data_IF_934205088575
#
_entry.id   IF_934205088575
#
_cell.length_a   1.000
_cell.length_b   1.000
_cell.length_c   1.000
_cell.angle_alpha   90.00
_cell.angle_beta   90.00
_cell.angle_gamma   90.00
#
_symmetry.space_group_name_H-M   'P 1'
#
loop_
_entity.id
_entity.type
_entity.pdbx_description
1 polymer ?
#
# COMPACT_ATOMS: atom_id res chain seq x y z
N UNK A 1 -5.88 -13.29 -36.44
CA UNK A 1 -5.11 -13.89 -35.14
C UNK A 1 -3.95 -14.90 -35.27
N UNK A 2 -2.65 -14.02 -35.12
CA UNK A 2 -1.98 -15.02 -34.85
C UNK A 2 -1.95 -15.90 -33.99
N UNK A 3 -0.91 -16.95 -33.61
CA UNK A 3 -1.37 -18.16 -32.45
C UNK A 3 -0.55 -17.32 -31.01
N UNK A 4 0.34 -16.40 -31.21
CA UNK A 4 0.85 -15.05 -30.60
C UNK A 4 0.35 -14.67 -29.95
N UNK A 5 -0.87 -14.09 -30.45
CA UNK A 5 -1.75 -12.61 -30.16
C UNK A 5 -2.97 -13.55 -29.49
N UNK A 6 -3.28 -14.29 -29.63
CA UNK A 6 -4.64 -15.28 -29.68
C UNK A 6 -4.13 -16.14 -27.78
N UNK A 7 -2.80 -16.21 -27.40
CA UNK A 7 -2.14 -16.85 -26.29
C UNK A 7 -1.76 -15.54 -25.42
N UNK A 8 -1.49 -14.62 -25.81
CA UNK A 8 -1.77 -13.34 -25.41
C UNK A 8 -3.12 -12.24 -24.73
N UNK A 9 -3.71 -12.51 -25.59
CA UNK A 9 -5.29 -12.22 -25.14
C UNK A 9 -5.96 -13.25 -24.05
N UNK A 10 -5.84 -15.39 -24.18
CA UNK A 10 -5.87 -15.79 -23.49
C UNK A 10 -5.34 -15.91 -21.98
N UNK A 11 -3.97 -15.14 -22.12
CA UNK A 11 -3.24 -14.93 -20.88
C UNK A 11 -3.84 -13.53 -19.65
N UNK A 12 -4.46 -12.33 -20.47
CA UNK A 12 -5.19 -11.49 -20.34
C UNK A 12 -6.50 -11.60 -19.59
N UNK A 13 -7.22 -12.39 -20.10
CA UNK A 13 -8.36 -13.34 -19.46
C UNK A 13 -8.02 -13.82 -18.27
N UNK A 14 -7.40 -14.52 -18.08
CA UNK A 14 -7.15 -15.53 -17.86
C UNK A 14 -5.95 -14.35 -15.84
N UNK A 15 -5.93 -13.61 -16.60
CA UNK A 15 -5.34 -12.39 -14.89
C UNK A 15 -6.34 -11.43 -14.60
N UNK A 16 -6.96 -11.07 -15.53
CA UNK A 16 -7.89 -10.36 -15.11
C UNK A 16 -9.26 -11.33 -14.50
N UNK A 17 -9.09 -12.61 -14.33
CA UNK A 17 -10.06 -13.68 -14.14
C UNK A 17 -9.49 -13.61 -12.74
N UNK A 18 -8.14 -13.74 -11.91
CA UNK A 18 -7.99 -13.97 -10.97
C UNK A 18 -7.63 -12.91 -10.41
N UNK A 19 -7.44 -11.69 -10.72
CA UNK A 19 -7.53 -10.42 -9.98
C UNK A 19 -8.82 -9.85 -9.44
N UNK A 20 -9.66 -10.82 -10.25
CA UNK A 20 -11.57 -10.64 -10.10
C UNK A 20 -11.85 -11.33 -8.46
N UNK A 21 -11.25 -12.39 -8.51
CA UNK A 21 -11.28 -13.53 -7.76
C UNK A 21 -10.67 -13.65 -6.18
N UNK A 22 -9.24 -12.71 -6.47
CA UNK A 22 -8.57 -12.38 -5.54
C UNK A 22 -9.22 -10.68 -4.82
N UNK A 23 -9.68 -10.00 -5.36
CA UNK A 23 -10.23 -8.93 -5.06
C UNK A 23 -11.56 -9.39 -4.09
N UNK A 24 -12.31 -9.77 -4.82
CA UNK A 24 -13.26 -10.71 -3.98
C UNK A 24 -13.29 -11.35 -2.82
N UNK A 25 -12.47 -11.68 -2.53
CA UNK A 25 -11.89 -12.86 -1.71
C UNK A 25 -11.29 -11.74 -0.81
N UNK A 26 -10.78 -10.90 -0.90
CA UNK A 26 -10.58 -9.80 0.09
C UNK A 26 -11.48 -9.14 0.68
N UNK A 27 -12.77 -8.80 -0.51
CA UNK A 27 -13.87 -8.40 0.65
C UNK A 27 -14.87 -9.48 1.07
N UNK A 28 -15.02 -10.31 0.75
CA UNK A 28 -15.59 -11.49 1.88
C UNK A 28 -14.92 -11.95 2.82
N UNK A 29 -14.07 -12.19 2.83
CA UNK A 29 -12.81 -12.15 4.25
C UNK A 29 -13.04 -11.14 5.39
N UNK A 30 -12.94 -9.87 4.73
CA UNK A 30 -13.63 -8.95 5.38
C UNK A 30 -15.13 -8.40 6.10
N UNK A 31 -16.04 -9.16 5.04
CA UNK A 31 -17.25 -8.75 5.00
C UNK A 31 -17.80 -10.83 6.72
N UNK A 32 -16.85 -11.75 6.22
CA UNK A 32 -17.33 -12.93 6.97
C UNK A 32 -16.75 -12.28 8.17
N UNK A 33 -15.64 -12.08 8.57
CA UNK A 33 -15.06 -11.88 10.09
C UNK A 33 -15.49 -10.69 10.48
N UNK A 34 -15.80 -9.63 10.46
CA UNK A 34 -16.36 -8.37 10.84
C UNK A 34 -17.69 -8.23 10.84
N UNK A 35 -18.78 -8.67 9.64
CA UNK A 35 -20.14 -8.75 10.07
C UNK A 35 -20.82 -10.21 9.90
N UNK A 36 -20.89 -10.80 9.02
CA UNK A 36 -21.56 -11.83 8.70
C UNK A 36 -21.82 -13.21 10.02
N UNK A 37 -20.28 -13.29 10.27
CA UNK A 37 -20.06 -14.26 11.51
C UNK A 37 -20.58 -14.26 12.70
N UNK A 38 -20.01 -12.82 13.57
CA UNK A 38 -20.94 -12.07 14.64
C UNK A 38 -22.05 -12.30 14.45
N UNK A 39 -23.05 -11.71 13.51
CA UNK A 39 -24.23 -12.07 13.02
C UNK A 39 -25.18 -13.24 13.02
N UNK A 40 -24.63 -14.36 12.64
CA UNK A 40 -24.62 -15.69 12.79
C UNK A 40 -25.74 -15.87 10.93
N UNK A 41 -24.80 -15.64 9.99
CA UNK A 41 -25.35 -15.47 8.54
C UNK A 41 -25.17 -16.57 8.26
N UNK A 42 -24.04 -16.65 8.59
CA UNK A 42 -23.21 -17.89 7.36
C UNK A 42 -23.80 -19.23 7.66
N UNK A 43 -23.67 -19.98 6.20
CA UNK A 43 -24.66 -21.61 6.94
C UNK A 43 -22.74 -22.24 5.81
N UNK A 44 -22.12 -22.78 6.62
CA UNK A 44 -21.12 -23.17 6.15
C UNK A 44 -21.03 -24.51 5.20
N UNK A 45 -22.53 -25.02 4.55
CA UNK A 45 -22.31 -26.41 4.18
C UNK A 45 -23.92 -26.57 3.51
N UNK A 46 -24.29 -25.02 2.65
CA UNK A 46 -25.76 -24.07 2.16
C UNK A 46 -26.14 -25.52 1.27
N UNK A 47 -27.37 -25.58 1.54
CA UNK A 47 -28.28 -26.23 0.65
C UNK A 47 -29.37 -25.43 0.63
N UNK A 48 -29.85 -25.54 -0.78
CA UNK A 48 -31.13 -24.82 -1.24
C UNK A 48 -32.02 -25.85 -2.45
N UNK A 49 -33.07 -26.17 -2.89
CA UNK A 49 -34.01 -26.96 -3.72
C UNK A 49 -33.88 -25.96 -5.34
N UNK A 50 -33.19 -24.65 -5.08
CA UNK A 50 -33.21 -24.01 -6.12
C UNK A 50 -32.20 -23.67 -6.64
N UNK A 51 -31.10 -23.94 -5.71
CA UNK A 51 -29.74 -23.99 -6.01
C UNK A 51 -29.27 -24.50 -7.66
N UNK A 52 -28.78 -23.83 -8.97
CA UNK A 52 -28.23 -23.79 -10.35
C UNK A 52 -27.66 -25.48 -10.44
N UNK A 53 -28.46 -26.37 -11.15
CA UNK A 53 -27.42 -27.53 -11.90
C UNK A 53 -25.84 -27.67 -12.03
N UNK A 54 -25.50 -26.36 -12.34
CA UNK A 54 -24.01 -26.13 -12.65
C UNK A 54 -23.04 -26.24 -11.05
N UNK A 55 -23.87 -25.71 -9.92
CA UNK A 55 -23.69 -25.24 -8.90
C UNK A 55 -23.41 -26.47 -7.66
N UNK A 56 -25.02 -27.15 -8.24
CA UNK A 56 -25.03 -28.66 -7.50
C UNK A 56 -24.11 -29.61 -8.44
N UNK A 57 -23.65 -29.87 -9.51
CA UNK A 57 -22.45 -30.54 -10.07
C UNK A 57 -21.09 -30.43 -10.02
N UNK A 58 -20.48 -28.85 -9.69
CA UNK A 58 -19.30 -28.70 -10.02
C UNK A 58 -18.53 -28.43 -8.58
N UNK A 59 -19.20 -28.02 -7.63
CA UNK A 59 -19.33 -28.15 -6.41
C UNK A 59 -19.78 -28.96 -5.17
N UNK A 60 -19.10 -29.79 -4.19
CA UNK A 60 -19.73 -30.30 -3.05
C UNK A 60 -20.46 -29.61 -2.02
N UNK A 61 -20.81 -30.13 -1.04
CA UNK A 61 -21.73 -28.90 -0.51
C UNK A 61 -20.93 -28.37 1.10
N UNK A 62 -19.56 -29.00 1.03
CA UNK A 62 -18.75 -28.54 2.05
C UNK A 62 -17.79 -27.49 1.66
N UNK A 63 -18.11 -27.40 -0.22
CA UNK A 63 -17.75 -26.09 -0.70
C UNK A 63 -18.55 -24.85 -1.56
N UNK A 64 -19.69 -25.33 -0.44
CA UNK A 64 -20.19 -24.22 -0.72
C UNK A 64 -21.35 -23.45 0.90
N UNK A 65 -20.16 -22.52 0.01
CA UNK A 65 -20.43 -21.35 1.69
C UNK A 65 -22.09 -20.28 1.39
N UNK A 66 -22.86 -20.14 2.34
CA UNK A 66 -23.81 -19.34 2.01
C UNK A 66 -23.77 -18.11 2.98
N UNK A 67 -23.99 -16.92 2.79
CA UNK A 67 -24.41 -15.94 3.37
C UNK A 67 -25.87 -15.37 3.26
N UNK A 68 -26.57 -16.01 4.17
CA UNK A 68 -27.94 -15.00 4.27
C UNK A 68 -28.04 -13.39 4.69
N UNK A 69 -28.70 -13.00 3.55
CA UNK A 69 -29.08 -11.48 4.07
C UNK A 69 -30.52 -11.16 4.05
N UNK A 70 -30.93 -11.45 5.69
CA UNK A 70 -32.23 -11.15 6.27
C UNK A 70 -33.15 -10.10 5.60
N UNK A 71 -32.34 -8.45 5.63
CA UNK A 71 -33.14 -7.88 5.55
C UNK A 71 -34.12 -8.15 3.93
N UNK A 72 -32.58 -8.07 3.14
CA UNK A 72 -33.26 -8.48 1.38
C UNK A 72 -34.02 -9.66 1.24
N UNK A 73 -34.05 -10.63 2.25
CA UNK A 73 -34.54 -12.17 1.73
C UNK A 73 -33.74 -12.75 0.74
N UNK A 74 -32.21 -12.45 0.72
CA UNK A 74 -31.41 -13.12 -0.32
C UNK A 74 -30.53 -13.78 0.08
N UNK A 75 -29.85 -14.75 -0.57
CA UNK A 75 -28.43 -15.16 -0.08
C UNK A 75 -27.10 -15.18 -1.21
N UNK A 76 -25.69 -15.07 -0.77
CA UNK A 76 -24.60 -14.58 -1.38
C UNK A 76 -24.21 -15.97 -1.10
N UNK A 77 -23.79 -16.91 -2.31
CA UNK A 77 -23.11 -18.18 -2.32
C UNK A 77 -21.89 -18.16 -2.90
N UNK A 78 -20.78 -18.55 -2.24
CA UNK A 78 -19.62 -18.68 -2.17
C UNK A 78 -18.84 -19.89 -2.40
N UNK A 79 -18.68 -20.26 -3.91
CA UNK A 79 -18.12 -21.86 -4.38
C UNK A 79 -16.58 -21.21 -3.35
N UNK A 80 -16.16 -22.30 -2.38
CA UNK A 80 -14.77 -21.90 -1.82
C UNK A 80 -14.23 -23.58 -1.44
N UNK A 81 -12.98 -23.39 -2.07
CA UNK A 81 -11.97 -24.61 -1.60
C UNK A 81 -11.57 -24.80 -0.17
N UNK A 82 -11.33 -23.44 0.53
CA UNK A 82 -10.95 -23.91 2.13
C UNK A 82 -11.49 -22.75 2.41
N UNK A 83 -11.58 -22.47 4.21
CA UNK A 83 -12.97 -22.27 4.90
C UNK A 83 -12.48 -22.00 6.01
N UNK A 84 -11.89 -21.05 6.71
CA UNK A 84 -11.65 -21.52 8.33
C UNK A 84 -12.56 -20.30 9.37
N UNK A 85 -12.62 -21.45 10.65
CA UNK A 85 -13.39 -20.53 11.63
C UNK A 85 -13.02 -18.85 11.67
N UNK A 86 -12.03 -18.44 11.53
CA UNK A 86 -11.84 -16.94 11.68
C UNK A 86 -12.23 -16.47 10.75
N UNK A 87 -12.95 -16.62 9.01
CA UNK A 87 -13.53 -16.14 8.26
C UNK A 87 -12.77 -16.20 7.31
N UNK A 88 -11.60 -16.63 7.04
CA UNK A 88 -10.56 -16.51 6.04
C UNK A 88 -10.86 -17.48 4.28
N UNK A 89 -11.65 -17.40 3.84
CA UNK A 89 -11.91 -18.28 2.84
C UNK A 89 -11.14 -17.91 1.24
N UNK A 90 -10.84 -19.44 0.53
CA UNK A 90 -10.14 -19.26 -0.27
C UNK A 90 -11.29 -19.93 -1.68
N UNK A 91 -11.61 -18.75 -2.82
CA UNK A 91 -13.11 -18.93 -3.61
C UNK A 91 -12.31 -20.03 -4.78
N UNK A 92 -12.79 -20.95 -5.20
CA UNK A 92 -13.07 -21.98 -6.51
C UNK A 92 -12.97 -20.76 -7.59
N UNK A 93 -14.33 -19.86 -7.39
CA UNK A 93 -14.64 -19.42 -8.39
C UNK A 93 -15.74 -18.33 -7.79
N UNK A 94 -15.97 -17.41 -9.41
CA UNK A 94 -17.03 -16.14 -8.62
C UNK A 94 -18.65 -16.73 -7.47
N UNK A 95 -18.78 -15.26 -6.69
CA UNK A 95 -19.88 -15.94 -5.83
C UNK A 95 -21.23 -15.79 -6.80
N UNK A 96 -22.13 -16.33 -6.38
CA UNK A 96 -23.80 -16.65 -7.08
C UNK A 96 -24.21 -15.65 -5.66
N UNK A 97 -25.51 -14.94 -6.23
CA UNK A 97 -26.50 -14.07 -5.39
C UNK A 97 -27.94 -15.02 -5.76
N UNK A 98 -28.84 -14.97 -5.10
CA UNK A 98 -29.89 -15.44 -5.22
C UNK A 98 -30.72 -14.23 -4.59
N UNK A 99 -31.49 -13.12 -4.94
CA UNK A 99 -32.40 -11.87 -4.80
C UNK A 99 -34.34 -12.36 -4.94
N UNK A 100 -34.57 -11.77 -3.97
CA UNK A 100 -36.28 -12.12 -3.92
C UNK A 100 -36.68 -11.62 -5.67
N UNK A 101 -37.65 -12.42 -6.12
CA UNK A 101 -38.23 -12.51 -7.65
C UNK A 101 -36.99 -12.44 -8.89
N UNK A 102 -35.51 -12.77 -8.30
CA UNK A 102 -34.94 -12.77 -9.72
C UNK A 102 -34.12 -14.04 -9.61
N UNK A 103 -33.66 -14.62 -10.70
CA UNK A 103 -32.80 -16.31 -11.16
C UNK A 103 -31.16 -16.35 -9.96
N UNK A 104 -30.94 -17.25 -10.09
CA UNK A 104 -29.49 -17.31 -9.26
C UNK A 104 -28.27 -16.58 -10.65
N UNK A 105 -27.87 -15.80 -10.35
CA UNK A 105 -26.35 -15.21 -11.49
C UNK A 105 -25.08 -14.98 -10.94
N UNK A 106 -24.29 -15.08 -11.25
CA UNK A 106 -22.54 -14.68 -10.87
C UNK A 106 -22.84 -13.26 -10.74
N UNK A 107 -22.03 -12.79 -9.60
CA UNK A 107 -21.20 -12.03 -9.55
C UNK A 107 -19.63 -11.57 -9.93
N UNK A 108 -19.98 -10.53 -10.14
CA UNK A 108 -17.89 -9.88 -10.26
C UNK A 108 -18.13 -9.39 -9.20
N UNK A 109 -16.52 -8.73 -9.28
CA UNK A 109 -16.09 -8.02 -7.76
C UNK A 109 -16.85 -6.88 -7.82
N UNK A 110 -17.31 -5.84 -8.63
CA UNK A 110 -18.20 -4.70 -8.36
C UNK A 110 -19.63 -4.52 -7.84
N UNK A 111 -20.03 -5.87 -8.31
CA UNK A 111 -21.50 -6.52 -8.12
C UNK A 111 -21.78 -7.07 -6.84
N UNK A 112 -20.34 -7.87 -6.30
CA UNK A 112 -20.39 -8.40 -5.04
C UNK A 112 -20.13 -7.52 -3.91
N UNK A 113 -18.94 -6.58 -3.96
CA UNK A 113 -18.80 -5.55 -3.01
C UNK A 113 -20.37 -4.66 -2.75
N UNK A 114 -21.11 -3.94 -3.99
CA UNK A 114 -22.24 -3.47 -4.05
C UNK A 114 -23.26 -4.12 -3.60
N UNK A 115 -23.56 -5.54 -4.02
CA UNK A 115 -24.44 -5.84 -2.71
C UNK A 115 -24.63 -5.91 -1.25
N UNK A 116 -23.13 -6.06 -0.89
CA UNK A 116 -22.80 -6.13 0.73
C UNK A 116 -22.62 -4.53 0.60
N UNK A 117 -22.63 -3.58 0.51
CA UNK A 117 -22.22 -2.35 0.38
C UNK A 117 -24.04 -1.76 1.07
N UNK A 118 -24.77 -2.01 0.10
CA UNK A 118 -25.95 -1.78 -0.03
C UNK A 118 -27.18 -2.67 1.02
N UNK A 119 -26.56 -3.90 1.19
CA UNK A 119 -26.99 -4.57 2.28
C UNK A 119 -26.63 -3.83 3.63
N UNK A 120 -25.55 -3.87 4.27
CA UNK A 120 -24.86 -2.79 5.04
C UNK A 120 -25.27 -1.19 5.21
N UNK A 121 -25.46 -0.60 4.34
CA UNK A 121 -26.37 0.58 4.29
C UNK A 121 -28.08 0.54 4.83
N UNK A 122 -28.67 -0.53 4.71
CA UNK A 122 -29.86 -0.23 5.17
C UNK A 122 -29.74 -0.99 6.61
N UNK A 123 -28.91 -2.42 7.08
CA UNK A 123 -29.05 -2.58 8.10
C UNK A 123 -28.11 -1.94 9.35
N UNK A 124 -27.30 -1.20 8.92
CA UNK A 124 -26.30 -0.07 9.67
C UNK A 124 -27.19 1.41 9.43
N UNK A 125 -28.22 1.89 8.18
CA UNK A 125 -28.28 2.93 8.71
C UNK A 125 -27.73 3.88 8.32
N UNK A 126 -26.53 3.56 7.47
CA UNK A 126 -25.26 4.16 7.01
C UNK A 126 -25.66 4.75 5.39
N UNK A 127 -24.75 5.82 5.42
CA UNK A 127 -24.74 5.93 3.91
C UNK A 127 -23.82 5.06 3.00
N UNK A 128 -24.23 4.60 1.89
CA UNK A 128 -23.22 3.94 0.43
C UNK A 128 -22.59 4.75 0.55
N UNK A 129 -21.15 3.92 0.55
CA UNK A 129 -19.71 4.23 -0.07
C UNK A 129 -19.17 4.19 -1.09
N UNK A 130 -19.54 4.78 -1.77
CA UNK A 130 -19.26 5.09 -3.34
C UNK A 130 -17.86 5.43 -3.18
N UNK A 131 -16.97 6.10 -2.52
CA UNK A 131 -15.45 5.95 -2.10
C UNK A 131 -14.86 4.18 -2.37
N UNK A 132 -15.22 3.39 -1.57
CA UNK A 132 -14.90 2.31 -1.28
C UNK A 132 -15.12 1.38 -2.68
N UNK A 133 -16.39 1.97 -3.71
CA UNK A 133 -16.46 0.94 -4.68
C UNK A 133 -15.59 1.94 -5.90
N UNK A 134 -15.10 2.89 -6.15
CA UNK A 134 -13.91 3.52 -6.53
C UNK A 134 -12.32 3.13 -6.46
N UNK A 135 -12.27 2.81 -5.31
CA UNK A 135 -11.05 2.32 -4.65
C UNK A 135 -11.46 0.58 -4.78
N UNK A 136 -11.85 0.09 -5.08
CA UNK A 136 -11.94 -1.27 -5.73
C UNK A 136 -12.05 -1.57 -6.73
N UNK A 137 -12.31 -0.79 -7.83
CA UNK A 137 -12.05 -0.60 -9.37
C UNK A 137 -10.78 -0.24 -9.58
N UNK A 138 -9.71 0.88 -8.97
CA UNK A 138 -8.62 1.01 -8.70
C UNK A 138 -8.34 0.14 -8.07
N UNK A 139 -8.38 -0.98 -7.46
CA UNK A 139 -7.17 -1.89 -6.52
C UNK A 139 -7.61 -3.13 -7.81
N UNK A 140 -8.60 -3.29 -8.45
CA UNK A 140 -9.13 -4.56 -9.51
C UNK A 140 -8.15 -4.25 -10.76
N UNK A 141 -8.09 -2.79 -10.93
CA UNK A 141 -7.43 -2.77 -12.20
C UNK A 141 -5.96 -2.46 -12.02
N UNK A 142 -5.36 -2.50 -10.77
CA UNK A 142 -3.55 -2.60 -9.90
C UNK A 142 -3.53 -3.66 -10.28
N UNK A 143 -4.00 -4.51 -9.80
CA UNK A 143 -3.95 -6.06 -9.47
C UNK A 143 -3.80 -6.99 -11.07
N UNK A 144 -4.85 -6.21 -12.11
CA UNK A 144 -4.55 -6.94 -13.07
C UNK A 144 -2.55 -6.40 -13.72
N UNK A 145 -3.01 -5.11 -13.46
CA UNK A 145 -1.66 -4.30 -14.36
C UNK A 145 -0.42 -5.31 -13.49
N UNK A 146 -0.21 -5.55 -12.30
CA UNK A 146 1.07 -6.01 -12.05
C UNK A 146 0.99 -7.87 -12.50
N UNK A 147 -0.12 -8.33 -12.55
CA UNK A 147 -0.18 -9.67 -13.39
C UNK A 147 -0.02 -9.59 -14.37
N UNK A 148 -0.33 -8.61 -15.28
CA UNK A 148 0.12 -8.58 -16.91
C UNK A 148 1.79 -8.10 -16.73
N UNK A 149 2.51 -7.43 -15.87
CA UNK A 149 3.83 -6.87 -15.78
C UNK A 149 4.66 -8.29 -16.25
N UNK A 150 5.31 -8.45 -17.31
CA UNK A 150 6.07 -9.67 -17.66
C UNK A 150 7.79 -9.25 -16.81
N UNK A 151 7.39 -8.54 -15.88
CA UNK A 151 8.64 -8.50 -14.84
C UNK A 151 9.23 -9.55 -14.43
N UNK A 152 10.04 -10.28 -14.09
CA UNK A 152 10.74 -10.94 -12.90
C UNK A 152 12.01 -9.79 -12.14
N UNK A 153 10.98 -9.82 -10.86
CA UNK A 153 11.83 -8.94 -9.84
C UNK A 153 13.76 -9.41 -10.05
N UNK A 154 14.73 -9.01 -10.62
CA UNK A 154 15.71 -8.69 -10.39
C UNK A 154 15.99 -9.17 -8.76
N UNK A 155 16.01 -10.47 -8.53
CA UNK A 155 16.19 -10.80 -6.99
C UNK A 155 17.68 -10.38 -6.68
N UNK A 156 17.85 -9.47 -5.85
CA UNK A 156 19.23 -9.30 -5.24
C UNK A 156 19.94 -9.88 -4.32
N UNK A 157 18.61 -10.15 -3.01
CA UNK A 157 18.33 -11.14 -2.00
C UNK A 157 17.13 -11.37 -1.62
N UNK A 158 17.21 -12.17 -0.75
CA UNK A 158 15.61 -13.07 -0.25
C UNK A 158 15.26 -12.17 0.10
N UNK A 159 15.62 -11.08 0.86
CA UNK A 159 14.52 -9.90 1.78
C UNK A 159 13.89 -9.22 0.72
N UNK A 160 14.83 -8.75 -0.01
CA UNK A 160 13.78 -7.76 -0.68
C UNK A 160 12.66 -8.35 -1.78
N UNK A 161 13.11 -9.81 -2.10
CA UNK A 161 12.56 -10.58 -3.29
C UNK A 161 11.06 -10.69 -2.21
N UNK A 162 11.03 -10.97 -0.81
CA UNK A 162 9.84 -11.36 0.08
C UNK A 162 9.06 -10.27 -0.42
N UNK A 163 9.94 -8.64 -0.06
CA UNK A 163 8.72 -7.46 0.20
C UNK A 163 8.05 -7.36 -1.48
N UNK A 164 9.11 -7.43 -2.43
CA UNK A 164 8.52 -7.62 -3.86
C UNK A 164 7.81 -8.10 -4.34
N UNK A 165 7.50 -9.70 -3.16
CA UNK A 165 6.56 -10.93 -3.58
C UNK A 165 4.51 -10.64 -3.10
N UNK A 166 4.46 -9.49 -2.65
CA UNK A 166 3.10 -9.21 -1.92
C UNK A 166 2.11 -9.06 -3.18
N UNK A 167 2.08 -9.79 -4.30
CA UNK A 167 1.16 -9.36 -5.04
C UNK A 167 -0.28 -9.28 -4.73
N UNK A 168 -0.86 -10.55 -4.06
CA UNK A 168 -2.38 -9.87 -3.63
C UNK A 168 -2.25 -8.96 -2.54
N UNK A 169 -1.69 -8.71 -2.03
CA UNK A 169 -1.97 -7.85 -0.76
C UNK A 169 -2.57 -8.00 0.75
N UNK A 170 -2.91 -7.07 1.55
CA UNK A 170 -3.45 -7.72 3.09
C UNK A 170 -4.83 -8.35 2.59
N UNK A 171 -4.77 -9.86 3.26
CA UNK A 171 -6.15 -11.04 2.58
C UNK A 171 -7.19 -10.55 3.15
N UNK A 172 -6.94 -9.90 4.33
CA UNK A 172 -8.32 -8.92 4.93
C UNK A 172 -8.47 -7.60 4.96
N UNK A 173 -8.46 -6.97 3.31
CA UNK A 173 -8.76 -5.44 2.83
C UNK A 173 -9.44 -6.08 1.67
N UNK A 174 -10.91 -4.49 1.66
CA UNK A 174 -11.27 -4.83 0.18
C UNK A 174 -10.92 -4.32 -0.95
N UNK A 175 -9.73 -3.71 -0.64
CA UNK A 175 -8.90 -2.55 -1.82
C UNK A 175 -7.46 -2.39 -1.38
N UNK A 176 -6.84 -3.70 -1.21
CA UNK A 176 -5.21 -3.94 -0.99
C UNK A 176 -4.22 -3.07 -1.75
N UNK A 177 -4.45 -3.18 -2.87
CA UNK A 177 -3.76 -2.86 -4.28
C UNK A 177 -3.97 -0.82 -4.11
N UNK A 178 -5.29 -0.65 -3.83
CA UNK A 178 -5.90 0.88 -4.20
C UNK A 178 -4.61 1.63 -3.94
N UNK A 179 -4.43 2.93 -5.04
CA UNK A 179 -3.35 3.76 -4.81
C UNK A 179 -4.10 4.64 -5.78
N UNK A 180 -5.14 5.03 -5.42
CA UNK A 180 -5.65 6.20 -5.87
C UNK A 180 -5.10 7.41 -5.70
N UNK A 181 -5.38 8.12 -7.08
CA UNK A 181 -4.67 9.34 -7.14
C UNK A 181 -3.00 9.25 -7.74
N UNK A 182 -2.93 8.11 -8.04
CA UNK A 182 -1.28 8.17 -9.20
C UNK A 182 -1.96 7.56 -10.17
N UNK A 183 -1.19 7.84 -10.86
CA UNK A 183 -1.35 7.66 -13.05
C UNK A 183 -0.71 6.42 -12.85
N UNK A 184 -1.05 5.50 -13.80
CA UNK A 184 -1.00 3.77 -13.59
C UNK A 184 0.77 3.78 -14.08
N UNK A 185 1.33 4.91 -14.91
CA UNK A 185 2.58 4.56 -15.41
C UNK A 185 3.47 5.28 -13.86
N UNK A 186 3.39 6.16 -12.99
CA UNK A 186 3.78 6.65 -11.82
C UNK A 186 3.83 5.41 -11.15
N UNK A 187 2.71 4.74 -11.16
CA UNK A 187 2.47 3.86 -9.94
C UNK A 187 3.42 2.20 -10.48
N UNK A 188 3.62 1.95 -11.95
CA UNK A 188 4.63 1.17 -12.33
C UNK A 188 5.82 0.94 -12.07
N UNK A 189 6.21 2.46 -11.77
CA UNK A 189 7.59 2.73 -12.07
C UNK A 189 8.19 2.98 -10.36
N UNK A 190 6.97 2.54 -9.73
CA UNK A 190 7.55 2.94 -8.24
C UNK A 190 7.19 1.48 -7.28
N UNK A 191 6.61 0.67 -7.71
CA UNK A 191 5.70 -0.65 -7.97
C UNK A 191 6.45 -1.59 -6.95
N UNK A 192 6.55 -1.84 -5.74
CA UNK A 192 7.49 -3.19 -5.47
C UNK A 192 7.16 -5.06 -6.40
N UNK A 193 5.97 -4.73 -5.98
CA UNK A 193 5.22 -5.85 -7.46
C UNK A 193 6.03 -5.77 -8.40
N UNK A 194 6.23 -5.20 -9.14
CA UNK A 194 6.68 -5.27 -10.50
C UNK A 194 8.21 -5.69 -10.61
N UNK A 195 8.90 -5.42 -9.37
CA UNK A 195 10.15 -5.42 -9.40
C UNK A 195 10.78 -3.74 -9.15
N UNK A 196 9.95 -2.57 -9.24
CA UNK A 196 11.07 -1.34 -9.54
C UNK A 196 12.08 -1.31 -8.73
N UNK A 197 12.73 -0.23 -9.60
CA UNK A 197 14.23 0.48 -8.99
C UNK A 197 13.89 1.61 -9.24
N UNK A 198 13.61 2.40 -8.43
CA UNK A 198 13.00 3.84 -8.37
C UNK A 198 14.43 5.23 -7.95
N UNK A 199 14.44 5.95 -9.18
CA UNK A 199 15.29 7.04 -9.00
C UNK A 199 14.75 8.32 -8.13
N UNK A 200 15.11 8.62 -7.11
CA UNK A 200 14.88 9.71 -6.13
C UNK A 200 14.14 10.94 -6.72
N UNK A 201 13.49 11.90 -6.87
CA UNK A 201 13.67 13.24 -6.67
C UNK A 201 14.26 13.70 -5.49
N UNK A 202 15.15 15.10 -6.70
CA UNK A 202 16.36 15.41 -5.64
C UNK A 202 15.90 16.80 -5.62
N UNK A 203 16.40 17.54 -4.93
CA UNK A 203 16.60 18.92 -4.40
C UNK A 203 17.72 19.58 -3.91
N UNK A 204 18.51 20.79 -4.69
CA UNK A 204 19.35 21.12 -4.13
C UNK A 204 18.79 22.24 -2.41
N UNK A 205 19.65 21.86 -1.62
CA UNK A 205 18.53 22.55 -0.14
C UNK A 205 19.36 23.58 1.01
N UNK A 206 19.47 24.39 0.90
CA UNK A 206 20.69 25.20 1.66
C UNK A 206 20.29 24.72 3.44
N UNK A 207 21.55 24.42 3.78
CA UNK A 207 21.92 23.47 4.94
C UNK A 207 20.96 24.45 6.16
N UNK A 208 20.71 25.37 6.23
CA UNK A 208 19.81 26.44 7.29
C UNK A 208 18.89 25.80 7.65
N UNK A 209 17.68 25.17 6.06
CA UNK A 209 16.61 24.72 6.16
C UNK A 209 16.37 23.63 6.56
N UNK A 210 17.84 22.43 6.71
CA UNK A 210 17.75 21.43 7.13
C UNK A 210 17.50 20.81 8.56
N UNK A 211 16.32 20.02 8.68
CA UNK A 211 16.51 19.41 10.27
C UNK A 211 17.12 18.36 10.44
N UNK A 212 17.24 17.65 11.61
CA UNK A 212 17.57 16.57 11.72
C UNK A 212 17.48 16.21 13.55
N UNK A 213 16.69 14.95 13.01
CA UNK A 213 16.44 14.49 14.40
C UNK A 213 17.22 13.16 14.76
N UNK A 214 18.26 13.06 15.60
CA UNK A 214 18.72 11.85 16.20
C UNK A 214 18.51 11.66 17.94
N UNK A 215 18.23 10.52 18.29
CA UNK A 215 18.70 9.67 19.30
C UNK A 215 19.98 9.16 19.13
N UNK A 216 21.08 8.86 18.36
CA UNK A 216 22.26 8.58 18.58
C UNK A 216 23.24 8.99 17.84
N UNK A 217 24.28 9.46 18.42
CA UNK A 217 25.55 10.64 17.64
C UNK A 217 26.24 9.07 16.26
N UNK A 218 26.63 8.25 17.15
CA UNK A 218 27.18 7.52 15.88
C UNK A 218 26.27 6.98 14.55
N UNK A 219 27.06 7.42 13.49
CA UNK A 219 26.49 6.47 12.14
C UNK A 219 25.55 7.38 11.32
N UNK A 220 25.29 8.42 11.14
CA UNK A 220 24.59 9.36 11.06
C UNK A 220 24.07 8.99 9.24
N UNK A 221 22.79 8.98 8.67
CA UNK A 221 22.29 8.44 7.49
C UNK A 221 23.18 9.55 6.13
N UNK A 222 23.97 10.75 6.23
CA UNK A 222 24.61 11.65 6.09
C UNK A 222 25.46 11.44 5.02
N UNK A 223 25.84 10.30 5.02
CA UNK A 223 27.01 8.90 4.08
C UNK A 223 26.05 8.54 2.67
N UNK A 224 24.65 7.57 3.32
CA UNK A 224 23.87 7.40 2.13
C UNK A 224 22.93 8.55 1.66
N UNK A 225 22.84 9.26 2.04
CA UNK A 225 22.35 10.43 1.39
C UNK A 225 23.21 10.91 0.43
N UNK A 226 24.86 11.19 0.62
CA UNK A 226 25.23 11.59 -0.84
C UNK A 226 26.17 10.68 -1.41
N UNK A 227 26.04 9.07 -0.99
CA UNK A 227 26.15 7.72 -1.74
C UNK A 227 24.95 7.71 -3.01
N UNK A 228 23.60 8.06 -2.59
CA UNK A 228 22.49 7.55 -3.49
C UNK A 228 22.58 9.17 -4.29
N UNK A 229 23.02 10.29 -4.17
CA UNK A 229 22.91 11.61 -4.91
C UNK A 229 23.55 11.64 -6.27
N UNK A 230 22.66 12.27 -6.82
CA UNK A 230 22.93 12.26 -8.68
C UNK A 230 24.05 12.89 -8.32
N UNK A 231 24.89 13.11 -9.19
CA UNK A 231 26.82 13.47 -9.42
C UNK A 231 25.85 14.82 -10.48
N UNK A 232 26.33 16.12 -9.06
CA UNK A 232 25.77 17.58 -9.60
C UNK A 232 26.47 18.45 -8.80
N UNK A 233 26.72 19.28 -9.81
CA UNK A 233 27.88 20.15 -8.53
C UNK A 233 27.16 20.96 -7.58
N UNK A 234 27.12 20.68 -6.49
CA UNK A 234 26.34 21.64 -5.75
C UNK A 234 27.43 22.96 -4.91
N UNK A 235 26.69 23.45 -3.83
CA UNK A 235 27.33 24.66 -3.26
C UNK A 235 27.79 23.76 -2.21
N UNK A 236 28.76 24.26 -1.15
CA UNK A 236 29.30 23.98 -0.08
C UNK A 236 28.46 24.00 1.19
N UNK A 237 27.49 24.91 0.78
CA UNK A 237 26.89 25.06 1.90
C UNK A 237 25.08 24.68 1.52
N UNK A 238 24.75 23.82 0.56
CA UNK A 238 23.45 23.51 0.30
C UNK A 238 23.76 21.73 0.39
N UNK A 239 23.05 21.36 0.68
CA UNK A 239 22.64 19.86 0.82
C UNK A 239 22.14 19.05 -0.46
N UNK A 240 22.42 17.93 -0.52
CA UNK A 240 21.33 17.18 -1.78
C UNK A 240 20.41 16.67 -1.00
N UNK A 241 18.68 16.83 -1.09
CA UNK A 241 18.07 16.51 -0.49
C UNK A 241 16.76 15.58 -0.88
N UNK A 242 16.80 14.16 -1.00
CA UNK A 242 16.03 13.39 -1.44
C UNK A 242 14.39 13.75 -0.90
N UNK A 243 13.57 13.47 -1.83
CA UNK A 243 11.90 12.95 -1.96
C UNK A 243 11.82 11.82 -2.69
N UNK A 244 10.44 10.99 -2.27
CA UNK A 244 9.75 10.14 -2.91
C UNK A 244 9.07 10.35 -4.60
N UNK A 245 9.43 10.09 -5.54
CA UNK A 245 8.93 10.57 -6.44
C UNK A 245 7.39 11.29 -6.70
N UNK A 246 6.53 10.36 -5.92
CA UNK A 246 4.89 10.62 -6.35
C UNK A 246 5.19 11.83 -5.31
N UNK A 247 5.62 12.10 -4.40
CA UNK A 247 5.59 13.16 -2.99
C UNK A 247 5.94 14.49 -3.60
N UNK A 248 6.83 14.43 -4.99
CA UNK A 248 7.82 15.40 -5.72
C UNK A 248 6.30 16.86 -5.75
N UNK A 249 5.31 16.49 -6.44
CA UNK A 249 4.34 17.28 -7.05
C UNK A 249 4.00 18.29 -5.78
N UNK A 250 3.86 16.99 -5.06
CA UNK A 250 2.42 17.92 -3.44
C UNK A 250 3.70 18.88 -2.54
N UNK A 251 4.96 18.51 -2.50
CA UNK A 251 6.20 19.55 -2.42
C UNK A 251 6.31 20.45 -3.09
N UNK A 252 6.49 20.55 -4.30
CA UNK A 252 6.46 21.65 -5.47
C UNK A 252 5.40 22.18 -5.39
N UNK A 253 4.27 22.45 -4.78
CA UNK A 253 2.92 22.70 -4.68
C UNK A 253 2.65 23.44 -3.82
N UNK A 254 3.30 23.48 -2.54
CA UNK A 254 4.19 23.91 -1.77
C UNK A 254 3.91 25.75 -1.79
N UNK A 255 3.36 26.78 -1.16
CA UNK A 255 3.60 28.43 -1.39
C UNK A 255 4.72 28.50 -0.74
N UNK A 256 4.96 28.09 0.71
CA UNK A 256 6.53 27.84 1.36
C UNK A 256 7.62 27.07 0.58
N UNK A 257 7.53 26.56 -0.18
CA UNK A 257 8.47 26.04 -1.16
C UNK A 257 8.74 26.25 -2.41
N UNK A 258 8.15 27.14 -2.82
CA UNK A 258 7.93 27.84 -4.01
C UNK A 258 8.99 29.38 -4.11
N UNK A 259 8.45 29.96 -2.70
CA UNK A 259 9.10 31.13 -2.05
C UNK A 259 10.59 30.50 -1.81
N UNK A 260 10.87 29.44 -1.13
CA UNK A 260 12.00 28.90 -0.77
C UNK A 260 13.05 29.22 -1.97
N UNK A 261 12.46 28.57 -3.47
CA UNK A 261 13.11 28.60 -4.76
C UNK A 261 13.50 30.05 -5.14
N UNK A 262 11.88 30.92 -5.03
CA UNK A 262 12.58 32.23 -5.73
C UNK A 262 13.44 32.72 -4.62
N UNK A 263 13.64 32.66 -3.94
CA UNK A 263 14.84 33.36 -3.14
C UNK A 263 16.28 32.35 -3.14
N UNK A 264 16.28 31.69 -3.97
CA UNK A 264 17.62 30.99 -4.07
C UNK A 264 17.75 29.69 -3.18
N UNK A 265 17.11 29.28 -1.98
CA UNK A 265 17.65 28.79 -0.78
C UNK A 265 16.84 27.07 -1.32
N UNK A 266 16.21 27.16 -2.24
CA UNK A 266 16.20 25.43 -2.76
C UNK A 266 15.73 25.33 -4.22
N UNK A 267 16.61 24.28 -4.86
CA UNK A 267 16.41 24.12 -6.28
C UNK A 267 15.85 22.96 -6.58
N UNK A 268 14.88 22.88 -7.10
CA UNK A 268 14.72 21.23 -7.99
C UNK A 268 14.96 20.65 -8.70
N UNK A 269 15.80 19.09 -8.55
CA UNK A 269 16.70 18.75 -9.36
C UNK A 269 16.54 17.79 -10.32
N UNK A 270 14.90 17.18 -10.39
CA UNK A 270 14.38 16.38 -10.88
C UNK A 270 14.62 14.83 -10.23
N UNK A 271 14.17 13.91 -11.38
CA UNK A 271 14.57 12.52 -10.86
C UNK A 271 15.98 12.06 -11.04
N UNK A 272 16.71 11.46 -9.81
CA UNK A 272 17.94 10.94 -10.26
C UNK A 272 19.12 10.60 -8.95
N UNK A 273 19.81 10.12 -9.18
CA UNK A 273 20.92 9.39 -8.14
C UNK A 273 20.93 7.87 -8.60
N UNK A 274 21.50 7.11 -7.39
CA UNK A 274 21.55 5.68 -7.61
C UNK A 274 19.90 4.86 -6.83
N UNK A 275 19.51 4.56 -7.92
CA UNK A 275 18.15 3.81 -7.50
C UNK A 275 18.05 2.70 -6.49
N UNK A 276 16.83 3.10 -6.17
CA UNK A 276 16.46 2.36 -4.65
C UNK A 276 15.16 1.29 -5.06
N UNK A 277 15.15 0.19 -4.15
CA UNK A 277 14.20 -0.91 -4.48
C UNK A 277 13.04 -0.71 -2.94
N UNK A 278 11.49 -0.57 -3.47
CA UNK A 278 10.96 0.02 -2.82
C UNK A 278 10.25 -1.25 -2.33
N UNK A 279 10.03 -1.35 -0.76
CA UNK A 279 9.29 -2.56 0.07
C UNK A 279 7.70 -2.55 -0.18
N UNK A 280 7.36 -3.79 0.79
CA UNK A 280 5.90 -3.61 0.55
C UNK A 280 5.05 -2.86 1.14
N UNK A 281 5.60 -2.32 1.40
CA UNK A 281 5.31 -0.56 1.76
C UNK A 281 4.97 0.84 1.08
N UNK A 282 5.61 0.34 0.07
CA UNK A 282 6.02 1.36 -1.07
C UNK A 282 7.24 2.36 -0.92
N UNK A 283 7.24 3.32 0.21
CA UNK A 283 7.40 4.57 0.53
C UNK A 283 9.13 4.15 1.07
N UNK A 284 8.94 2.76 1.86
CA UNK A 284 10.49 2.35 2.75
C UNK A 284 11.23 2.19 1.46
N UNK A 285 12.02 2.64 1.51
CA UNK A 285 13.45 2.05 0.26
C UNK A 285 14.53 1.56 0.54
N UNK A 286 14.74 0.36 0.04
CA UNK A 286 16.27 -0.50 0.17
C UNK A 286 17.17 -0.18 -0.75
N UNK A 287 18.41 0.14 -0.36
CA UNK A 287 19.50 -0.18 -1.34
C UNK A 287 20.69 -1.13 -0.87
N UNK A 288 21.03 -2.00 -1.32
CA UNK A 288 21.95 -2.91 -0.97
C UNK A 288 23.31 -2.83 -0.20
N UNK A 289 23.82 -1.42 -0.74
CA UNK A 289 24.70 -1.53 -0.21
C UNK A 289 24.75 0.04 0.38
N UNK A 290 24.09 0.32 1.70
CA UNK A 290 22.84 1.68 2.60
C UNK A 290 22.99 0.63 3.87
N UNK A 291 23.14 1.71 4.70
CA UNK A 291 23.19 1.22 6.45
C UNK A 291 21.92 1.48 6.52
N UNK A 292 21.28 1.78 6.21
CA UNK A 292 19.98 2.80 6.28
C UNK A 292 18.93 1.93 5.19
N UNK A 293 17.60 1.45 5.28
CA UNK A 293 16.27 2.20 4.75
C UNK A 293 16.07 3.01 4.82
N UNK A 294 15.23 4.12 4.05
CA UNK A 294 14.81 5.13 3.96
C UNK A 294 13.35 5.25 3.57
N UNK A 295 12.84 5.79 4.80
CA UNK A 295 10.82 5.66 4.60
C UNK A 295 10.64 7.10 4.71
N UNK A 296 10.61 7.15 3.06
CA UNK A 296 9.54 8.81 2.88
C UNK A 296 8.30 8.76 3.29
N UNK A 297 7.65 9.93 3.23
CA UNK A 297 6.70 10.42 3.27
C UNK A 297 5.75 10.16 1.80
N UNK A 298 4.43 9.71 1.61
CA UNK A 298 3.98 9.48 0.23
C UNK A 298 2.34 10.28 0.56
N UNK A 299 1.74 11.77 0.33
CA UNK A 299 0.72 11.73 0.57
C UNK A 299 -0.51 10.93 -0.56
N UNK A 300 -0.45 9.69 -0.22
CA UNK A 300 -0.73 8.57 -0.94
C UNK A 300 -1.57 7.68 -0.23
N UNK A 301 -3.27 7.18 -0.03
CA UNK A 301 -3.70 6.13 0.70
C UNK A 301 -3.45 4.65 0.06
N UNK A 302 -3.32 4.15 1.23
CA UNK A 302 -2.28 3.08 1.34
C UNK A 302 -3.10 2.24 2.12
N UNK A 303 -4.37 1.36 2.26
CA UNK A 303 -5.49 0.86 2.73
C UNK A 303 -6.05 1.82 3.60
N UNK A 304 -5.47 2.21 4.71
CA UNK A 304 -6.81 2.52 5.65
C UNK A 304 -5.86 3.74 5.90
N UNK A 305 -4.93 4.14 5.43
CA UNK A 305 -4.18 5.70 5.61
C UNK A 305 -3.39 6.35 4.60
N UNK A 306 -3.52 7.48 4.45
CA UNK A 306 -2.56 8.18 3.77
C UNK A 306 -1.35 8.20 4.56
N UNK A 307 -0.09 7.65 3.68
CA UNK A 307 1.08 7.28 4.52
C UNK A 307 2.19 8.35 4.36
N UNK A 308 1.53 9.66 4.62
CA UNK A 308 3.05 10.93 5.25
C UNK A 308 3.31 10.52 6.16
N UNK A 309 4.57 11.25 6.69
CA UNK A 309 5.26 11.21 7.80
C UNK A 309 4.17 12.05 8.77
N UNK A 310 3.59 12.23 9.90
CA UNK A 310 3.36 13.29 10.79
C UNK A 310 4.71 13.84 11.53
N UNK A 311 4.60 15.36 11.21
CA UNK A 311 5.73 15.99 12.04
C UNK A 311 6.08 15.38 13.33
N UNK A 312 5.10 14.88 14.16
CA UNK A 312 5.38 14.32 15.79
C UNK A 312 5.77 12.60 15.30
N UNK A 313 5.28 12.25 14.45
CA UNK A 313 5.76 10.95 14.12
C UNK A 313 7.01 10.75 13.77
N UNK A 314 7.78 11.45 13.29
CA UNK A 314 9.08 11.45 12.76
C UNK A 314 9.86 12.08 14.66
N UNK A 315 9.37 12.76 15.52
CA UNK A 315 9.96 13.04 16.37
C UNK A 315 9.45 11.55 17.65
N UNK A 316 8.63 10.97 17.43
CA UNK A 316 8.11 9.82 18.43
C UNK A 316 9.15 8.62 17.70
N UNK A 317 9.54 8.25 16.77
CA UNK A 317 10.34 7.66 16.41
C UNK A 317 11.37 6.97 16.68
N UNK A 318 12.27 8.47 16.75
CA UNK A 318 13.73 8.97 17.12
C UNK A 318 13.28 8.46 18.59
N UNK A 319 12.52 9.18 19.33
CA UNK A 319 12.24 8.79 20.57
C UNK A 319 12.19 7.77 21.44
N UNK A 320 11.65 6.64 20.60
CA UNK A 320 11.00 5.37 20.66
C UNK A 320 12.57 4.53 20.52
N UNK A 321 13.29 4.77 19.69
CA UNK A 321 14.77 4.68 19.14
C UNK A 321 15.70 4.49 20.37
N UNK A 322 15.53 5.51 21.20
CA UNK A 322 16.13 5.83 22.41
C UNK A 322 14.94 5.20 24.30
N UNK A 323 14.63 5.30 23.47
CA UNK A 323 13.89 4.15 25.31
C UNK A 323 13.80 2.97 24.51
N UNK A 324 13.99 2.66 23.62
CA UNK A 324 13.94 1.02 23.22
C UNK A 324 16.14 0.58 23.67
N UNK A 325 17.08 1.68 23.60
CA UNK A 325 18.28 1.49 23.36
C UNK A 325 18.66 0.55 24.53
N UNK A 326 18.71 1.10 26.05
CA UNK A 326 18.50 -0.08 27.19
C UNK A 326 18.35 -1.22 27.16
N UNK A 327 17.43 -1.11 26.31
CA UNK A 327 16.57 -2.58 26.37
C UNK A 327 17.33 -3.85 25.26
N UNK A 328 17.24 -3.34 24.26
CA UNK A 328 18.48 -3.90 22.97
C UNK A 328 20.13 -4.33 23.65
N UNK A 329 20.14 -3.39 24.68
CA UNK A 329 21.56 -3.40 25.28
C UNK A 329 21.33 -4.29 26.36
N UNK A 330 20.53 -4.16 27.39
CA UNK A 330 20.13 -5.82 28.19
C UNK A 330 20.05 -6.60 27.54
N UNK A 331 20.66 -7.86 28.37
CA UNK A 331 20.08 -9.22 28.79
C UNK A 331 19.14 -9.85 28.17
N UNK A 332 18.22 -8.78 28.85
CA UNK A 332 16.77 -9.41 28.44
C UNK A 332 16.31 -9.70 26.69
N UNK A 333 17.19 -8.56 26.05
CA UNK A 333 16.45 -8.68 24.32
C UNK A 333 17.73 -9.45 23.82
N UNK A 334 18.87 -9.91 24.75
CA UNK A 334 19.96 -10.31 24.05
C UNK A 334 19.74 -11.90 23.33
N UNK A 335 18.56 -11.80 22.37
CA UNK A 335 18.21 -13.07 21.59
C UNK A 335 18.48 -13.09 20.57
N UNK A 336 19.70 -14.32 19.98
CA UNK A 336 20.15 -14.23 19.01
C UNK A 336 19.43 -14.52 17.53
N UNK A 337 18.04 -14.24 17.86
CA UNK A 337 17.26 -14.87 16.82
C UNK A 337 16.44 -13.59 16.26
N UNK A 338 15.57 -12.51 17.49
CA UNK A 338 15.23 -11.37 17.83
C UNK A 338 16.21 -9.89 17.34
N UNK A 339 15.70 -9.37 16.47
CA UNK A 339 16.18 -8.23 16.19
C UNK A 339 15.30 -6.98 15.70
N UNK A 340 15.27 -5.95 16.27
CA UNK A 340 14.52 -4.84 16.34
C UNK A 340 15.17 -4.03 15.42
N UNK A 341 14.56 -3.18 14.41
CA UNK A 341 15.66 -2.61 13.16
C UNK A 341 15.04 -1.47 14.10
N UNK A 342 15.52 -0.06 14.78
CA UNK A 342 15.60 0.48 14.96
C UNK A 342 15.20 1.76 14.43
N UNK A 343 14.84 3.39 14.37
CA UNK A 343 14.91 4.55 13.71
C UNK A 343 15.36 5.35 14.60
N UNK A 344 16.92 5.50 14.65
CA UNK A 344 17.30 6.49 15.51
C UNK A 344 17.60 7.74 15.06
N UNK A 345 17.16 8.04 13.63
CA UNK A 345 17.30 9.04 12.53
C UNK A 345 16.19 9.64 11.69
N UNK A 346 15.73 10.70 11.94
CA UNK A 346 14.99 11.31 11.33
C UNK A 346 15.67 13.18 10.41
N UNK A 347 15.21 13.43 9.30
CA UNK A 347 15.37 14.36 8.85
C UNK A 347 14.42 15.23 7.77
N UNK A 348 13.88 16.25 7.90
CA UNK A 348 12.80 16.79 7.19
C UNK A 348 13.34 18.17 6.62
N UNK A 349 12.64 19.20 6.15
CA UNK A 349 12.75 20.66 5.66
C UNK A 349 12.44 21.39 6.74
N UNK A 350 13.12 22.34 7.05
CA UNK A 350 12.46 23.57 8.04
C UNK A 350 12.23 24.99 7.14
N UNK A 351 10.80 25.42 7.16
CA UNK A 351 10.84 26.49 5.98
C UNK A 351 10.50 28.03 6.64
N UNK A 352 10.86 27.76 8.43
CA UNK A 352 10.41 28.87 9.40
C UNK A 352 10.96 30.04 8.81
N UNK A 353 12.14 30.00 8.77
CA UNK A 353 12.92 31.38 7.96
C UNK A 353 12.81 31.74 6.87
N UNK A 354 11.50 31.16 6.16
CA UNK A 354 11.12 31.96 4.49
C UNK A 354 9.72 32.52 5.26
N UNK A 355 9.38 32.38 5.84
CA UNK A 355 7.91 32.57 6.56
C UNK A 355 7.32 31.99 7.93
N UNK A 356 7.24 32.48 8.60
CA UNK A 356 6.97 31.74 10.18
C UNK A 356 4.92 31.41 10.15
N UNK A 357 4.66 32.38 9.22
CA UNK A 357 3.26 33.05 9.47
C UNK A 357 2.13 31.71 9.19
N UNK A 358 2.55 31.09 8.38
CA UNK A 358 2.23 29.92 7.21
C UNK A 358 1.98 29.05 7.74
N UNK A 359 1.68 28.18 9.12
CA UNK A 359 1.69 27.10 10.59
C UNK A 359 1.44 25.79 9.51
N UNK A 360 0.30 26.24 8.84
CA UNK A 360 -0.30 25.17 7.77
C UNK A 360 0.77 24.41 6.58
N UNK A 361 0.79 25.18 6.10
CA UNK A 361 1.95 25.16 4.97
C UNK A 361 3.42 24.46 5.02
N UNK A 362 4.07 25.28 6.27
CA UNK A 362 5.28 25.14 7.37
C UNK A 362 4.82 23.55 7.71
N UNK A 363 3.80 23.20 8.16
CA UNK A 363 3.23 21.68 9.08
C UNK A 363 3.47 20.40 7.23
N UNK A 364 2.79 20.90 6.59
CA UNK A 364 3.13 20.60 5.11
C UNK A 364 3.86 20.02 4.51
N UNK A 365 5.06 21.01 4.66
CA UNK A 365 6.22 20.97 4.29
C UNK A 365 6.94 19.92 4.76
N UNK A 366 7.16 20.14 6.07
CA UNK A 366 7.91 19.12 6.88
C UNK A 366 7.52 17.87 6.84
N UNK A 367 6.02 17.39 7.06
CA UNK A 367 5.63 16.22 6.71
C UNK A 367 6.13 15.85 5.18
N UNK A 368 5.76 16.97 4.43
CA UNK A 368 6.23 15.83 2.84
C UNK A 368 7.76 15.52 2.60
N UNK A 369 8.78 16.16 3.42
CA UNK A 369 9.79 15.96 3.48
C UNK A 369 10.71 15.23 4.31
N UNK A 370 9.94 14.91 5.29
CA UNK A 370 10.21 14.06 6.26
C UNK A 370 10.47 12.41 5.71
N UNK A 371 11.50 12.00 6.10
CA UNK A 371 12.26 10.93 6.26
C UNK A 371 12.69 10.33 7.28
N UNK A 372 12.54 8.90 7.54
CA UNK A 372 12.85 8.37 8.72
C UNK A 372 13.92 7.38 8.46
N UNK A 373 14.84 6.97 8.83
CA UNK A 373 15.83 5.98 8.89
C UNK A 373 16.25 4.71 9.57
N UNK A 374 15.35 3.17 8.93
CA UNK A 374 15.83 2.56 9.86
C UNK A 374 16.74 1.63 9.58
N UNK A 375 17.55 0.98 10.49
CA UNK A 375 18.80 0.04 10.39
C UNK A 375 18.55 -1.16 9.11
N UNK A 376 19.66 -1.09 8.41
CA UNK A 376 19.84 -2.08 7.62
C UNK A 376 19.98 -3.63 7.67
#
# INVERSE_FOLDING_TARGET
MSPSETLAKSQAQLNNRKAQLNTITGVVNCYLREYAIPNKQVEWQYRSTSLPQTLKRNYSQQQRVGIHLPHQNGVLLLPAEYVSQLGKVKLIDMPWSKMPGSGWHKLDAIQTLTLLLNYLKQVLAIPFNNELVAQMENSLLVTEQFLNANTRPQQHNAFIASEQSLLWGHSFHPTPKSRSGVSMDDLLACSPEVGASVPLYWFEVDNTLLDVLRSDERHTPKSMIEQLAPEKPHSGDATLYPCHPWESYTILQNPLVQRAIEQGKMTPLGLGGEKMLPTSSVRTMYHPETEWFAKFSINVRLTNCVRKNAWYELDSAVQLSSILHPIKESEQLQNPVFKVMTEPFATTINLESIDSEQREDLTKARESFGILYREN
#
